data_IF_863562004037
#
_entry.id   IF_863562004037
#
_cell.length_a   1.000
_cell.length_b   1.000
_cell.length_c   1.000
_cell.angle_alpha   90.00
_cell.angle_beta   90.00
_cell.angle_gamma   90.00
#
_symmetry.space_group_name_H-M   'P 1'
#
loop_
_entity.id
_entity.type
_entity.pdbx_description
1 polymer ?
#
# COMPACT_ATOMS: atom_id res chain seq x y z
N UNK A 1 -35.00 -3.31 23.88
CA UNK A 1 -35.09 -4.61 22.97
C UNK A 1 -34.71 -4.12 21.57
N UNK A 2 -34.88 -3.03 21.17
CA UNK A 2 -34.39 -2.86 19.84
C UNK A 2 -32.90 -2.61 19.91
N UNK A 3 -31.92 -1.78 21.01
CA UNK A 3 -30.21 -2.07 20.90
C UNK A 3 -29.91 -3.73 21.44
N UNK A 4 -31.06 -4.52 22.09
CA UNK A 4 -30.40 -6.05 21.65
C UNK A 4 -30.43 -6.90 20.48
N UNK A 5 -31.69 -6.57 20.22
CA UNK A 5 -31.78 -7.12 18.63
C UNK A 5 -30.66 -6.49 17.54
N UNK A 6 -30.39 -5.40 17.22
CA UNK A 6 -29.42 -4.56 16.76
C UNK A 6 -27.87 -5.26 17.16
N UNK A 7 -27.72 -5.16 18.20
CA UNK A 7 -26.59 -5.78 18.96
C UNK A 7 -26.27 -7.13 18.89
N UNK A 8 -27.49 -7.81 18.83
CA UNK A 8 -27.32 -9.64 18.27
C UNK A 8 -27.50 -10.07 16.77
N UNK A 9 -27.60 -8.78 16.12
CA UNK A 9 -27.95 -9.24 14.66
C UNK A 9 -26.74 -8.60 13.49
N UNK A 10 -26.32 -7.31 13.99
CA UNK A 10 -25.56 -6.44 13.66
C UNK A 10 -23.88 -6.36 14.06
N UNK A 11 -23.78 -6.13 15.44
CA UNK A 11 -22.57 -6.10 15.91
C UNK A 11 -22.29 -7.04 17.13
N UNK A 12 -22.86 -7.78 16.95
CA UNK A 12 -22.27 -9.23 17.80
C UNK A 12 -21.35 -9.74 16.84
N UNK A 13 -21.52 -10.08 15.67
CA UNK A 13 -20.78 -10.54 14.24
C UNK A 13 -18.74 -9.88 14.58
N UNK A 14 -19.18 -8.72 14.28
CA UNK A 14 -18.11 -7.94 14.67
C UNK A 14 -16.98 -7.95 15.97
N UNK A 15 -17.73 -7.64 17.22
CA UNK A 15 -17.41 -8.18 18.06
C UNK A 15 -16.93 -9.19 18.86
N UNK A 16 -17.45 -10.92 18.15
CA UNK A 16 -17.44 -11.84 18.13
C UNK A 16 -16.09 -12.31 17.21
N UNK A 17 -16.25 -11.41 15.86
CA UNK A 17 -15.14 -11.61 14.98
C UNK A 17 -13.54 -11.02 15.10
N UNK A 18 -14.16 -9.69 15.77
CA UNK A 18 -12.66 -9.14 16.40
C UNK A 18 -11.27 -9.88 16.75
N UNK A 19 -10.18 -9.69 16.21
CA UNK A 19 -8.73 -10.08 16.48
C UNK A 19 -8.29 -10.25 17.96
N UNK A 20 -9.02 -9.26 18.86
CA UNK A 20 -8.96 -8.92 20.47
C UNK A 20 -9.72 -9.83 21.27
N UNK A 21 -10.52 -10.80 20.16
CA UNK A 21 -11.57 -11.70 21.26
C UNK A 21 -10.97 -13.09 21.69
N UNK A 22 -10.37 -12.95 23.12
CA UNK A 22 -9.32 -14.25 23.32
C UNK A 22 -10.21 -15.54 23.15
N UNK A 23 -11.65 -15.66 23.07
CA UNK A 23 -12.36 -16.26 23.23
C UNK A 23 -12.31 -17.76 21.66
N UNK A 24 -12.17 -16.67 20.71
CA UNK A 24 -11.57 -17.57 19.12
C UNK A 24 -11.11 -18.62 19.22
N UNK A 25 -9.50 -18.59 19.82
CA UNK A 25 -9.18 -20.16 20.12
C UNK A 25 -9.19 -21.30 20.84
N UNK A 26 -10.58 -21.14 21.94
CA UNK A 26 -11.03 -22.17 22.37
C UNK A 26 -11.61 -22.89 20.88
N UNK A 27 -11.90 -22.75 19.50
CA UNK A 27 -13.04 -23.36 18.21
C UNK A 27 -11.44 -23.97 17.99
N UNK A 28 -10.32 -24.04 17.94
CA UNK A 28 -8.95 -24.64 17.55
C UNK A 28 -9.22 -26.29 18.40
N UNK A 29 -9.58 -26.62 19.60
CA UNK A 29 -10.31 -27.86 19.97
C UNK A 29 -10.94 -28.56 19.38
N UNK A 30 -11.99 -28.09 18.66
CA UNK A 30 -12.97 -28.64 17.54
C UNK A 30 -12.93 -28.52 16.05
N UNK A 31 -11.88 -27.72 15.76
CA UNK A 31 -12.14 -27.29 13.70
C UNK A 31 -10.26 -26.75 13.74
N UNK A 32 -10.01 -27.63 13.00
CA UNK A 32 -8.92 -28.00 11.56
C UNK A 32 -9.27 -26.49 11.34
N UNK A 33 -7.82 -25.21 11.81
CA UNK A 33 -7.78 -23.94 10.71
C UNK A 33 -8.26 -24.53 9.02
N UNK A 34 -8.88 -23.27 9.16
CA UNK A 34 -9.11 -23.86 7.88
C UNK A 34 -8.20 -22.96 6.39
N UNK A 35 -7.92 -22.72 5.02
CA UNK A 35 -7.11 -22.47 4.20
C UNK A 35 -7.37 -21.10 4.26
N UNK A 36 -6.05 -20.51 3.88
CA UNK A 36 -5.96 -19.46 3.04
C UNK A 36 -5.18 -19.47 1.81
N UNK A 37 -6.12 -18.92 0.85
CA UNK A 37 -5.80 -18.90 -0.80
C UNK A 37 -5.98 -17.61 -1.33
N UNK A 38 -4.98 -17.88 -2.28
CA UNK A 38 -5.01 -16.56 -3.63
C UNK A 38 -6.29 -16.53 -4.23
N UNK A 39 -6.86 -15.49 -5.17
CA UNK A 39 -7.39 -15.32 -6.04
C UNK A 39 -7.76 -17.01 -7.24
N UNK A 40 -7.03 -17.28 -7.02
CA UNK A 40 -6.83 -18.38 -8.39
C UNK A 40 -7.06 -20.09 -7.77
N UNK A 41 -6.78 -19.68 -6.28
CA UNK A 41 -7.19 -21.20 -5.42
C UNK A 41 -5.59 -21.75 -5.35
N UNK A 42 -4.72 -21.46 -5.54
CA UNK A 42 -3.05 -21.59 -4.83
C UNK A 42 -3.36 -21.30 -3.20
N UNK A 43 -2.85 -22.34 -2.74
CA UNK A 43 -2.83 -22.69 -1.08
C UNK A 43 -1.91 -21.46 -0.35
N UNK A 44 -2.32 -20.61 0.20
CA UNK A 44 -0.78 -19.45 0.84
C UNK A 44 -0.83 -19.90 2.23
N UNK A 45 -2.13 -20.73 2.76
CA UNK A 45 -1.55 -21.27 4.45
C UNK A 45 -2.33 -22.52 4.69
N UNK A 46 -2.13 -23.52 5.51
CA UNK A 46 -2.74 -24.96 5.24
C UNK A 46 -2.55 -25.40 6.33
N UNK A 47 -3.55 -26.39 7.28
CA UNK A 47 -2.99 -26.85 8.71
C UNK A 47 -2.92 -28.30 8.03
N UNK A 48 -1.46 -28.79 8.35
CA UNK A 48 -1.69 -30.26 8.01
C UNK A 48 -1.74 -31.04 9.46
N UNK A 49 -2.65 -32.43 9.51
CA UNK A 49 -3.35 -32.69 10.96
C UNK A 49 -2.28 -34.32 10.80
N UNK A 50 -1.38 -34.03 11.80
CA UNK A 50 -0.06 -35.09 11.94
C UNK A 50 -0.80 -36.68 12.51
N UNK A 51 -0.33 -37.45 12.64
CA UNK A 51 -0.50 -39.39 12.74
C UNK A 51 -0.45 -39.17 14.17
N UNK A 52 -0.42 -38.63 15.31
CA UNK A 52 -0.51 -38.46 16.77
C UNK A 52 -1.82 -37.00 16.93
N UNK A 53 -2.74 -36.80 15.69
CA UNK A 53 -3.63 -35.69 16.18
C UNK A 53 -3.24 -34.16 16.64
N UNK A 54 -1.68 -34.07 16.44
CA UNK A 54 -1.78 -32.26 16.68
C UNK A 54 -1.79 -31.62 15.00
N UNK A 55 -1.77 -30.12 14.77
CA UNK A 55 -1.68 -29.60 14.01
C UNK A 55 -0.38 -29.01 13.35
N UNK A 56 -0.16 -28.87 12.49
CA UNK A 56 0.87 -28.27 12.16
C UNK A 56 0.70 -27.18 10.67
N UNK A 57 0.87 -25.75 10.93
CA UNK A 57 0.64 -24.90 9.86
C UNK A 57 1.40 -24.58 9.29
N UNK A 58 1.47 -24.60 7.82
CA UNK A 58 2.16 -24.16 6.93
C UNK A 58 1.93 -23.42 5.67
N UNK A 59 3.14 -22.96 5.78
CA UNK A 59 2.82 -21.58 4.40
C UNK A 59 3.79 -22.06 3.18
N UNK A 60 3.34 -22.93 2.12
CA UNK A 60 3.71 -23.26 0.87
C UNK A 60 5.11 -22.34 0.52
N UNK A 61 4.34 -20.95 0.81
CA UNK A 61 5.16 -20.12 -0.34
C UNK A 61 6.41 -19.26 0.45
N UNK A 62 6.70 -20.46 1.83
CA UNK A 62 7.76 -19.50 2.85
C UNK A 62 7.77 -17.56 2.81
N UNK A 63 8.65 -17.29 3.00
CA UNK A 63 8.52 -15.52 3.31
C UNK A 63 7.25 -14.82 2.19
N UNK A 64 7.18 -15.48 1.24
CA UNK A 64 6.66 -14.60 0.10
C UNK A 64 5.55 -13.82 0.78
N UNK A 65 4.73 -14.29 1.34
CA UNK A 65 3.25 -13.58 1.83
C UNK A 65 3.55 -13.17 3.38
N UNK A 66 4.47 -13.46 3.71
CA UNK A 66 4.50 -13.46 5.30
C UNK A 66 4.10 -12.00 6.12
N UNK A 67 4.37 -11.14 5.60
CA UNK A 67 3.27 -9.52 6.51
C UNK A 67 2.15 -9.76 6.05
N UNK A 68 1.65 -10.38 4.87
CA UNK A 68 0.11 -10.00 4.65
C UNK A 68 -0.84 -11.09 5.25
N UNK A 69 -0.32 -12.80 4.46
CA UNK A 69 -0.82 -13.92 5.65
C UNK A 69 -0.27 -13.57 7.09
N UNK A 70 0.85 -13.41 7.31
CA UNK A 70 0.96 -13.14 8.50
C UNK A 70 1.12 -14.42 9.37
N UNK A 71 1.10 -14.82 10.55
CA UNK A 71 1.63 -16.30 11.19
C UNK A 71 0.49 -16.65 12.26
N UNK A 72 0.26 -17.59 13.01
CA UNK A 72 -0.38 -18.30 13.71
C UNK A 72 0.00 -18.55 15.10
N UNK A 73 1.54 -18.54 15.30
CA UNK A 73 2.11 -19.67 16.67
C UNK A 73 3.19 -17.82 16.90
N UNK A 74 3.03 -18.20 18.41
CA UNK A 74 3.57 -16.49 18.97
C UNK A 74 2.79 -15.56 18.70
N UNK A 75 1.16 -15.52 18.69
CA UNK A 75 0.89 -14.66 18.67
C UNK A 75 0.22 -15.19 17.51
N UNK A 76 -0.77 -14.10 16.91
CA UNK A 76 -1.35 -14.07 15.42
C UNK A 76 -1.36 -12.65 14.87
N UNK A 77 -0.32 -12.81 13.06
CA UNK A 77 -0.16 -10.99 12.62
C UNK A 77 -0.85 -11.41 11.12
N UNK A 78 -1.34 -10.61 10.36
CA UNK A 78 -1.69 -10.72 9.16
C UNK A 78 -3.14 -11.09 9.03
N UNK A 79 -3.72 -11.88 7.89
CA UNK A 79 -5.09 -12.47 7.72
C UNK A 79 -5.15 -13.74 8.69
N UNK A 80 -3.91 -14.67 9.49
CA UNK A 80 -3.85 -15.13 10.37
C UNK A 80 -4.73 -14.51 11.48
N UNK A 81 -4.47 -13.64 11.86
CA UNK A 81 -5.32 -12.52 13.30
C UNK A 81 -6.49 -12.23 12.51
N UNK A 82 -6.80 -11.77 11.39
CA UNK A 82 -7.66 -11.14 11.00
C UNK A 82 -8.83 -11.55 10.87
N UNK A 83 -8.77 -12.93 10.06
CA UNK A 83 -9.58 -14.17 9.83
C UNK A 83 -9.66 -15.19 10.96
N UNK A 84 -9.42 -15.19 11.60
CA UNK A 84 -9.03 -16.04 12.60
C UNK A 84 -10.57 -16.75 13.27
N UNK A 85 -11.18 -15.68 12.87
CA UNK A 85 -13.22 -16.49 13.49
C UNK A 85 -13.40 -16.95 12.46
N UNK A 86 -13.05 -16.64 11.26
CA UNK A 86 -13.41 -17.26 9.97
C UNK A 86 -12.87 -18.98 9.89
N UNK A 87 -11.46 -19.08 9.90
CA UNK A 87 -10.58 -20.07 9.62
C UNK A 87 -10.54 -20.83 11.04
N UNK A 88 -11.66 -20.52 11.92
CA UNK A 88 -11.74 -21.67 13.21
C UNK A 88 -13.29 -21.44 13.03
N UNK A 89 -13.98 -21.64 12.20
CA UNK A 89 -15.65 -21.81 12.15
C UNK A 89 -15.46 -22.69 10.93
N UNK A 90 -16.20 -23.50 11.16
CA UNK A 90 -16.77 -24.45 10.34
C UNK A 90 -18.00 -24.42 9.89
N UNK A 91 -18.40 -23.90 8.79
CA UNK A 91 -19.70 -24.29 7.89
C UNK A 91 -19.35 -25.38 7.35
N UNK A 92 -19.59 -26.77 7.55
CA UNK A 92 -19.79 -28.12 7.56
C UNK A 92 -20.85 -28.82 7.75
N UNK A 93 -21.38 -29.05 6.35
CA UNK A 93 -22.86 -29.62 6.36
C UNK A 93 -23.08 -30.77 8.00
N UNK A 94 -24.47 -30.39 8.24
CA UNK A 94 -24.70 -30.78 9.82
C UNK A 94 -24.36 -32.40 9.95
N UNK A 95 -24.84 -33.18 9.31
CA UNK A 95 -24.41 -34.33 9.18
C UNK A 95 -23.59 -35.17 9.72
N UNK A 96 -22.35 -34.05 8.61
CA UNK A 96 -20.84 -34.51 8.93
C UNK A 96 -20.23 -33.65 9.75
N UNK A 97 -20.66 -32.90 10.58
CA UNK A 97 -20.38 -32.89 11.75
C UNK A 97 -20.84 -33.34 12.95
N UNK A 98 -22.12 -33.61 13.04
CA UNK A 98 -22.30 -35.21 13.84
C UNK A 98 -21.46 -36.24 13.69
N UNK A 99 -21.32 -36.49 12.56
CA UNK A 99 -20.54 -37.66 12.03
C UNK A 99 -18.79 -37.53 12.93
N UNK A 100 -18.38 -36.60 13.02
CA UNK A 100 -17.04 -36.04 13.12
C UNK A 100 -16.96 -36.34 14.47
N UNK A 101 -18.09 -35.26 15.38
CA UNK A 101 -17.86 -35.56 16.93
C UNK A 101 -18.44 -36.69 17.61
N UNK A 102 -19.25 -37.81 16.66
CA UNK A 102 -18.98 -39.52 17.21
C UNK A 102 -17.81 -39.91 17.35
N UNK A 103 -17.07 -39.57 16.08
CA UNK A 103 -15.49 -39.69 15.67
C UNK A 103 -14.91 -39.13 16.23
N UNK A 104 -14.84 -38.25 17.50
CA UNK A 104 -13.93 -37.64 17.79
C UNK A 104 -12.96 -36.72 17.09
N UNK A 105 -13.05 -36.66 15.77
CA UNK A 105 -12.45 -35.77 14.74
C UNK A 105 -12.92 -34.34 14.82
N UNK A 106 -11.76 -33.70 14.48
CA UNK A 106 -12.57 -32.13 14.27
C UNK A 106 -12.84 -32.08 12.95
N UNK A 107 -13.66 -31.15 12.59
CA UNK A 107 -14.00 -30.22 11.68
C UNK A 107 -13.06 -29.43 10.90
N UNK A 108 -13.42 -29.90 9.53
CA UNK A 108 -12.20 -28.22 8.92
C UNK A 108 -13.00 -26.96 8.87
N UNK A 109 -11.99 -25.74 9.40
CA UNK A 109 -12.68 -24.18 9.19
C UNK A 109 -12.70 -24.02 7.05
N UNK A 110 -13.12 -22.55 7.21
CA UNK A 110 -14.23 -22.21 6.07
C UNK A 110 -12.30 -21.66 5.46
N UNK A 111 -12.43 -21.44 4.17
CA UNK A 111 -11.26 -21.20 3.60
C UNK A 111 -11.43 -19.64 3.07
N UNK A 112 -10.17 -18.78 3.31
CA UNK A 112 -10.43 -17.59 3.24
C UNK A 112 -10.00 -17.46 1.56
N UNK A 113 -10.36 -16.90 1.10
CA UNK A 113 -10.13 -16.84 -0.52
C UNK A 113 -9.97 -14.77 -0.55
N UNK A 114 -8.37 -14.64 -0.67
CA UNK A 114 -8.07 -13.52 -1.23
C UNK A 114 -7.86 -12.81 -1.57
N UNK A 115 -7.56 -11.45 -1.81
CA UNK A 115 -7.43 -10.78 -3.50
C UNK A 115 -5.83 -10.98 -4.37
N UNK A 116 -4.88 -11.40 -3.41
CA UNK A 116 -4.01 -11.54 -3.97
C UNK A 116 -3.60 -12.50 -5.09
N UNK A 117 -2.38 -12.41 -5.76
CA UNK A 117 -2.39 -13.36 -6.89
C UNK A 117 -0.97 -13.30 -6.70
N UNK A 118 0.10 -14.63 -6.81
CA UNK A 118 0.55 -15.57 -6.33
C UNK A 118 2.09 -15.21 -7.67
N UNK A 119 1.63 -15.10 -8.81
CA UNK A 119 2.55 -14.72 -9.87
C UNK A 119 2.24 -13.42 -10.04
N UNK A 120 1.97 -12.03 -9.67
CA UNK A 120 2.11 -10.82 -9.33
C UNK A 120 3.16 -10.34 -7.99
N UNK A 121 2.46 -11.02 -6.81
CA UNK A 121 3.55 -11.13 -6.28
C UNK A 121 4.80 -11.36 -5.76
N UNK A 122 4.81 -12.39 -6.52
CA UNK A 122 6.03 -12.78 -7.06
C UNK A 122 7.00 -12.42 -7.74
N UNK A 123 5.92 -11.76 -9.01
CA UNK A 123 7.69 -10.41 -9.83
C UNK A 123 7.48 -9.24 -8.81
N UNK A 124 6.86 -8.58 -7.81
CA UNK A 124 6.52 -7.85 -6.97
C UNK A 124 8.14 -8.00 -6.06
N UNK A 125 8.53 -9.18 -5.60
CA UNK A 125 9.51 -9.96 -4.68
C UNK A 125 10.73 -9.76 -4.91
N UNK A 126 10.92 -11.18 -6.75
CA UNK A 126 11.75 -10.91 -7.34
C UNK A 126 12.04 -9.21 -7.86
N UNK A 127 11.77 -8.58 -8.10
CA UNK A 127 11.93 -6.78 -8.54
C UNK A 127 12.61 -5.96 -7.76
N UNK A 128 11.77 -6.58 -6.58
CA UNK A 128 11.82 -5.91 -5.40
C UNK A 128 13.51 -6.21 -4.85
N UNK A 129 13.70 -7.66 -5.07
CA UNK A 129 14.94 -8.24 -4.87
C UNK A 129 15.64 -8.18 -3.36
N UNK A 130 16.81 -8.24 -3.54
CA UNK A 130 17.49 -8.20 -1.38
C UNK A 130 17.06 -6.94 -0.48
N UNK A 131 16.52 -5.57 -1.47
CA UNK A 131 16.29 -4.82 -1.55
C UNK A 131 15.72 -4.48 -0.26
N UNK A 132 15.65 -3.20 0.80
CA UNK A 132 15.01 -3.24 2.02
C UNK A 132 14.02 -2.12 1.56
N UNK A 133 12.77 -2.44 1.46
CA UNK A 133 11.55 -1.86 1.06
C UNK A 133 10.16 -2.44 1.22
N UNK A 134 9.76 -1.65 0.14
CA UNK A 134 8.13 -2.56 -0.24
C UNK A 134 7.56 -2.02 -1.28
N UNK A 135 6.98 -3.20 -2.01
CA UNK A 135 5.74 -2.81 -2.72
C UNK A 135 3.73 -3.03 -2.52
N UNK A 136 3.70 -2.08 -3.05
CA UNK A 136 1.82 -2.50 -2.68
C UNK A 136 1.60 -2.33 -4.68
N UNK A 137 0.34 -3.49 -4.78
CA UNK A 137 -0.13 -3.24 -6.25
C UNK A 137 -1.47 -3.39 -5.98
N UNK A 138 -2.47 -2.68 -6.69
CA UNK A 138 -4.08 -2.61 -6.21
C UNK A 138 -4.67 -2.33 -7.69
N UNK A 139 -6.38 -3.08 -7.24
CA UNK A 139 -7.20 -2.93 -8.67
C UNK A 139 -7.51 -1.54 -8.15
N UNK A 140 -7.70 -0.62 -9.14
CA UNK A 140 -8.36 0.53 -8.49
C UNK A 140 -9.66 0.81 -8.46
N UNK A 141 -9.90 0.49 -9.62
CA UNK A 141 -11.66 0.53 -9.70
C UNK A 141 -12.76 -0.60 -8.66
N UNK A 142 -11.89 -0.98 -7.79
CA UNK A 142 -12.47 -2.30 -7.09
C UNK A 142 -12.19 -1.68 -5.58
N UNK A 143 -10.50 -1.54 -5.30
CA UNK A 143 -10.21 -1.44 -4.48
C UNK A 143 -9.82 -3.05 -3.73
N UNK A 144 -9.14 -4.07 -4.81
CA UNK A 144 -8.41 -5.42 -4.54
C UNK A 144 -6.77 -5.19 -4.20
N UNK A 145 -6.26 -5.61 -3.56
CA UNK A 145 -4.95 -5.51 -3.45
C UNK A 145 -4.32 -6.72 -3.81
N UNK A 146 -3.12 -6.79 -4.95
CA UNK A 146 -3.29 -7.93 -5.59
C UNK A 146 -1.56 -8.28 -5.06
N UNK A 147 -1.33 -7.54 -4.55
CA UNK A 147 0.01 -7.87 -4.28
C UNK A 147 0.61 -6.75 -2.99
N UNK A 148 1.51 -7.58 -1.56
CA UNK A 148 2.36 -6.64 -0.52
C UNK A 148 3.23 -7.06 -0.75
N UNK A 149 4.11 -6.54 -1.09
CA UNK A 149 5.60 -7.01 -0.46
C UNK A 149 6.08 -6.28 0.85
N UNK A 150 6.87 -6.97 1.76
CA UNK A 150 7.97 -6.09 2.47
C UNK A 150 8.69 -6.75 2.82
N UNK A 151 10.22 -6.10 2.73
CA UNK A 151 11.53 -6.61 2.87
C UNK A 151 12.26 -6.07 3.49
N UNK A 152 13.18 -6.48 4.40
CA UNK A 152 13.27 -8.48 4.86
C UNK A 152 12.25 -8.88 5.23
N UNK A 153 11.79 -9.76 5.17
CA UNK A 153 10.77 -10.61 4.89
C UNK A 153 11.36 -11.79 6.16
N UNK A 154 10.39 -12.83 6.81
CA UNK A 154 10.56 -13.92 7.56
C UNK A 154 10.23 -15.24 7.06
N UNK A 155 10.07 -15.87 7.32
CA UNK A 155 9.44 -17.46 7.30
C UNK A 155 8.32 -17.62 8.54
N UNK A 156 7.13 -17.34 8.25
CA UNK A 156 5.75 -17.49 8.90
C UNK A 156 5.75 -18.69 9.88
N UNK A 157 6.15 -20.04 8.98
CA UNK A 157 6.50 -21.42 9.51
C UNK A 157 7.46 -21.41 10.51
N UNK A 158 8.53 -20.31 10.47
CA UNK A 158 9.65 -20.98 11.75
C UNK A 158 9.57 -19.95 12.58
N UNK A 159 8.52 -18.30 12.91
CA UNK A 159 8.55 -17.74 13.82
C UNK A 159 8.44 -17.98 15.14
N UNK A 160 8.20 -19.17 15.43
CA UNK A 160 8.15 -19.93 16.95
C UNK A 160 9.57 -20.14 17.82
N UNK A 161 10.25 -20.60 16.51
CA UNK A 161 11.77 -21.42 16.19
C UNK A 161 13.07 -19.77 16.35
N UNK A 162 12.56 -18.95 15.67
CA UNK A 162 13.51 -17.99 15.70
C UNK A 162 12.73 -16.61 15.94
N UNK A 163 11.83 -16.69 17.16
CA UNK A 163 11.24 -15.63 17.70
C UNK A 163 12.30 -14.59 18.20
N UNK A 164 13.73 -15.32 19.21
CA UNK A 164 13.96 -14.03 19.62
C UNK A 164 15.11 -13.32 18.91
N UNK A 165 15.50 -13.85 17.29
CA UNK A 165 16.19 -13.25 16.42
C UNK A 165 15.38 -12.14 15.56
N UNK A 166 14.16 -12.39 15.34
CA UNK A 166 13.59 -11.96 14.70
C UNK A 166 12.90 -10.69 15.42
N UNK A 167 12.61 -10.78 16.68
CA UNK A 167 12.30 -10.06 17.88
C UNK A 167 13.31 -8.57 18.20
N UNK A 168 14.71 -9.16 17.70
CA UNK A 168 15.75 -8.71 18.32
C UNK A 168 16.61 -7.74 16.86
N UNK A 169 16.17 -8.36 15.78
CA UNK A 169 16.46 -8.28 14.37
C UNK A 169 16.97 -6.49 14.03
N UNK A 170 17.93 -6.22 13.95
CA UNK A 170 18.33 -4.78 13.86
C UNK A 170 17.71 -4.22 12.54
N UNK A 171 17.34 -4.76 11.22
CA UNK A 171 16.53 -4.51 10.41
C UNK A 171 14.84 -4.66 10.38
N UNK A 172 14.40 -4.72 11.24
CA UNK A 172 13.31 -5.32 11.69
C UNK A 172 12.54 -6.43 10.77
N UNK A 173 12.61 -7.31 10.53
CA UNK A 173 11.95 -8.10 9.57
C UNK A 173 10.73 -8.32 10.14
N UNK A 174 10.00 -8.49 11.29
CA UNK A 174 8.21 -8.32 11.59
C UNK A 174 7.93 -6.89 10.78
N UNK A 175 8.17 -5.94 10.51
CA UNK A 175 7.60 -4.66 10.10
C UNK A 175 7.22 -5.02 8.83
N UNK A 176 6.15 -4.50 8.73
CA UNK A 176 5.09 -4.60 7.46
C UNK A 176 5.55 -3.32 6.76
N UNK A 177 6.48 -3.06 6.18
CA UNK A 177 6.76 -1.27 5.34
C UNK A 177 6.36 -1.07 4.47
N UNK A 178 4.92 -1.98 4.10
CA UNK A 178 4.20 -1.50 2.83
C UNK A 178 2.86 -0.52 3.46
N UNK A 179 2.25 -0.90 5.24
CA UNK A 179 1.90 -0.22 5.83
C UNK A 179 1.68 0.52 7.13
N UNK A 180 2.77 -0.02 7.57
CA UNK A 180 3.54 0.98 8.93
C UNK A 180 4.87 1.42 8.53
N UNK A 181 5.45 1.20 7.10
CA UNK A 181 6.49 1.77 6.93
C UNK A 181 6.22 3.81 6.87
N UNK A 182 7.00 4.14 7.66
CA UNK A 182 6.87 5.77 7.60
C UNK A 182 8.15 6.35 6.71
N UNK A 183 8.51 7.50 5.58
CA UNK A 183 8.84 7.74 5.00
C UNK A 183 8.76 9.20 4.15
N UNK A 184 9.84 10.12 4.25
CA UNK A 184 9.92 11.16 3.45
C UNK A 184 9.27 11.23 2.11
N UNK A 185 8.30 11.23 1.50
CA UNK A 185 7.84 10.99 -0.12
C UNK A 185 8.61 11.12 -1.00
N UNK A 186 9.85 12.50 -0.93
CA UNK A 186 10.27 12.84 -2.05
C UNK A 186 9.60 13.26 -3.16
N UNK A 187 10.08 13.72 -4.04
CA UNK A 187 8.97 14.15 -4.98
C UNK A 187 7.58 13.55 -5.44
N UNK A 188 7.71 12.53 -4.89
CA UNK A 188 5.89 11.91 -4.98
C UNK A 188 5.01 12.45 -4.67
N UNK A 189 5.42 13.29 -3.24
CA UNK A 189 4.09 14.07 -2.66
C UNK A 189 4.14 15.78 -3.61
N UNK A 190 4.85 15.66 -4.97
CA UNK A 190 4.70 16.99 -5.63
C UNK A 190 2.99 16.18 -6.19
N UNK A 191 2.34 15.23 -6.21
CA UNK A 191 1.34 15.22 -7.17
C UNK A 191 -0.12 15.66 -5.44
N UNK A 192 0.51 15.55 -4.40
CA UNK A 192 -0.38 16.42 -3.17
C UNK A 192 -0.58 17.57 -3.28
N UNK A 193 1.00 18.37 -3.42
CA UNK A 193 1.49 19.73 -4.18
C UNK A 193 0.74 20.40 -5.06
N UNK A 194 0.51 19.65 -5.97
CA UNK A 194 0.15 20.13 -7.29
C UNK A 194 -1.20 20.44 -7.13
N UNK A 195 -1.91 19.16 -7.23
CA UNK A 195 -3.32 18.88 -6.51
C UNK A 195 -3.74 20.16 -5.87
N UNK A 196 -2.93 20.69 -4.68
CA UNK A 196 -3.40 22.06 -3.87
C UNK A 196 -3.06 23.30 -4.51
N UNK A 197 -2.13 23.58 -5.18
CA UNK A 197 -2.24 24.35 -6.27
C UNK A 197 -3.38 24.78 -7.34
N UNK A 198 -3.71 23.45 -7.89
CA UNK A 198 -4.84 23.37 -8.79
C UNK A 198 -5.83 24.02 -7.95
N UNK A 199 -5.99 23.54 -6.92
CA UNK A 199 -7.16 24.06 -6.05
C UNK A 199 -7.57 25.81 -5.94
N UNK A 200 -6.44 26.22 -5.61
CA UNK A 200 -6.20 27.76 -5.47
C UNK A 200 -5.80 28.28 -6.31
N UNK A 201 -5.57 28.09 -7.67
CA UNK A 201 -5.19 28.28 -8.81
C UNK A 201 -5.97 28.09 -9.86
N UNK A 202 -7.14 28.59 -10.36
CA UNK A 202 -8.46 27.89 -11.55
C UNK A 202 -7.52 28.14 -12.65
N UNK A 203 -6.54 28.98 -12.76
CA UNK A 203 -5.40 29.24 -14.33
C UNK A 203 -4.56 28.74 -14.44
N UNK A 204 -4.34 27.79 -13.23
CA UNK A 204 -2.92 26.68 -13.58
C UNK A 204 -1.65 26.30 -14.52
N UNK A 205 -3.33 26.45 -15.91
CA UNK A 205 -2.60 25.87 -17.10
C UNK A 205 -1.67 27.10 -17.53
N UNK A 206 -1.85 28.33 -16.69
CA UNK A 206 -0.68 29.58 -17.65
C UNK A 206 0.46 29.46 -16.85
N UNK A 207 0.93 29.15 -15.59
CA UNK A 207 1.87 28.43 -14.76
C UNK A 207 2.56 28.48 -16.04
N UNK A 208 4.04 29.26 -15.40
CA UNK A 208 5.17 29.19 -16.05
C UNK A 208 6.20 29.81 -14.75
N UNK A 209 7.67 29.19 -15.20
CA UNK A 209 8.74 29.19 -14.16
C UNK A 209 9.88 28.58 -14.63
N UNK A 210 10.79 29.90 -14.65
CA UNK A 210 12.25 29.42 -14.96
C UNK A 210 13.29 29.44 -14.20
N UNK A 211 13.47 27.80 -14.53
CA UNK A 211 14.29 27.12 -13.80
C UNK A 211 15.78 27.57 -13.91
N UNK A 212 16.34 27.94 -13.53
CA UNK A 212 18.14 28.22 -13.51
C UNK A 212 18.79 26.86 -12.30
N UNK A 213 18.13 25.98 -12.35
CA UNK A 213 19.11 24.82 -11.32
C UNK A 213 18.70 24.99 -9.86
N UNK A 214 18.46 25.61 -9.64
CA UNK A 214 18.20 26.13 -7.52
C UNK A 214 16.87 27.69 -7.81
N UNK A 215 16.49 27.36 -6.16
CA UNK A 215 15.65 28.69 -6.19
C UNK A 215 16.50 28.90 -4.61
N UNK A 216 16.39 30.51 -4.51
CA UNK A 216 17.09 30.94 -3.49
C UNK A 216 15.75 31.74 -2.43
N UNK A 217 15.08 31.59 -1.36
CA UNK A 217 14.20 32.43 -0.82
C UNK A 217 14.66 32.91 0.77
N UNK A 218 15.04 33.70 1.29
CA UNK A 218 15.33 33.80 2.87
C UNK A 218 16.28 33.86 2.94
N UNK A 219 17.58 33.76 2.41
CA UNK A 219 18.79 32.58 2.86
C UNK A 219 18.92 31.51 2.41
N UNK A 220 17.68 30.61 2.24
CA UNK A 220 17.84 28.74 2.00
C UNK A 220 17.83 28.81 0.49
N UNK A 221 18.84 28.04 -0.29
CA UNK A 221 18.59 27.45 -1.51
C UNK A 221 18.18 26.30 -1.18
N UNK A 222 17.38 25.81 -2.16
CA UNK A 222 16.93 24.54 -2.55
C UNK A 222 17.58 23.94 -4.42
N UNK A 223 18.13 23.30 -4.55
CA UNK A 223 18.65 22.95 -5.93
C UNK A 223 17.55 21.56 -6.38
N UNK A 224 17.45 22.15 -8.09
CA UNK A 224 17.00 20.95 -8.98
C UNK A 224 18.15 19.52 -8.72
N UNK A 225 17.81 18.33 -8.90
CA UNK A 225 18.57 17.24 -9.20
C UNK A 225 19.74 17.08 -10.06
N UNK A 226 20.72 17.16 -9.20
CA UNK A 226 22.31 17.43 -9.80
C UNK A 226 22.48 19.00 -10.06
N UNK A 227 21.64 20.33 -10.20
CA UNK A 227 21.16 21.01 -9.83
C UNK A 227 21.24 21.64 -11.74
N UNK A 228 20.57 20.54 -12.50
CA UNK A 228 19.93 20.88 -13.55
C UNK A 228 19.39 21.56 -13.76
N UNK A 229 19.29 22.41 -15.04
CA UNK A 229 18.75 23.49 -15.56
C UNK A 229 18.18 23.42 -16.31
N UNK A 230 16.35 23.00 -15.91
CA UNK A 230 15.39 22.96 -17.37
C UNK A 230 14.69 24.10 -17.86
N UNK A 231 15.61 24.88 -17.76
CA UNK A 231 14.88 26.34 -18.64
C UNK A 231 13.41 27.11 -17.88
N UNK A 232 12.27 27.42 -18.90
CA UNK A 232 11.09 28.08 -18.81
C UNK A 232 10.28 26.33 -18.78
N UNK A 233 9.86 25.84 -17.53
CA UNK A 233 9.00 24.99 -17.86
C UNK A 233 7.20 25.41 -17.12
N UNK A 234 6.43 24.80 -17.79
CA UNK A 234 5.18 25.29 -18.01
C UNK A 234 4.26 23.87 -16.40
N UNK A 235 3.56 24.31 -15.85
CA UNK A 235 3.02 22.83 -14.76
C UNK A 235 3.00 21.51 -15.01
N UNK A 236 3.02 20.88 -16.05
CA UNK A 236 2.90 19.94 -16.85
C UNK A 236 4.68 19.35 -16.79
N UNK A 237 5.58 20.42 -17.66
CA UNK A 237 6.61 20.19 -17.44
C UNK A 237 7.46 20.16 -16.16
N UNK A 238 7.41 20.72 -14.77
CA UNK A 238 7.22 21.00 -13.86
C UNK A 238 7.24 19.86 -12.79
N UNK A 239 6.13 18.92 -13.12
CA UNK A 239 5.95 17.47 -12.84
C UNK A 239 6.50 16.92 -13.62
N UNK A 240 6.81 16.53 -15.01
CA UNK A 240 7.48 15.95 -15.79
C UNK A 240 9.13 15.47 -15.59
N UNK A 241 10.01 16.56 -15.43
CA UNK A 241 10.91 17.14 -14.79
C UNK A 241 11.34 16.59 -13.56
N UNK A 242 10.05 16.93 -12.89
CA UNK A 242 10.14 17.00 -11.46
C UNK A 242 11.22 17.78 -10.82
N UNK A 243 10.55 19.07 -11.21
CA UNK A 243 11.57 20.21 -10.76
C UNK A 243 11.72 20.80 -9.54
N UNK A 244 12.42 20.67 -8.22
CA UNK A 244 12.04 21.11 -7.53
C UNK A 244 12.30 22.74 -7.18
N UNK A 245 12.85 23.81 -8.22
CA UNK A 245 12.98 25.60 -8.05
C UNK A 245 11.51 25.49 -8.37
N UNK A 246 10.61 24.84 -9.48
CA UNK A 246 9.07 25.08 -9.70
C UNK A 246 8.18 24.75 -8.58
N UNK A 247 8.78 23.18 -7.63
CA UNK A 247 7.83 23.35 -6.52
C UNK A 247 7.72 23.83 -5.75
N UNK A 248 8.88 24.51 -5.24
CA UNK A 248 9.24 25.29 -4.32
C UNK A 248 8.85 26.33 -4.29
N UNK A 249 8.50 27.00 -5.72
CA UNK A 249 8.03 28.21 -6.07
C UNK A 249 6.40 28.38 -5.99
N UNK A 250 6.07 27.45 -6.59
CA UNK A 250 4.44 26.90 -6.01
C UNK A 250 4.18 26.64 -4.38
N UNK A 251 4.86 25.92 -3.58
CA UNK A 251 4.89 26.05 -2.06
C UNK A 251 5.01 27.25 -1.33
N UNK A 252 5.82 28.11 -2.10
CA UNK A 252 5.94 29.44 -1.41
C UNK A 252 4.43 30.67 -2.21
N UNK A 253 3.62 30.03 -2.94
CA UNK A 253 2.57 30.53 -3.40
C UNK A 253 1.47 30.12 -2.12
N UNK A 254 1.51 28.92 -1.92
CA UNK A 254 0.17 28.33 -1.24
C UNK A 254 -0.03 28.81 -0.16
N UNK A 255 -1.40 29.31 0.48
CA UNK A 255 -2.04 29.21 1.50
C UNK A 255 -1.36 27.77 2.41
N UNK A 256 -1.13 28.25 3.86
CA UNK A 256 -0.62 27.04 4.65
C UNK A 256 -1.70 25.91 5.11
N UNK A 257 -2.94 26.79 5.61
CA UNK A 257 -4.16 26.23 6.25
C UNK A 257 -5.31 25.66 4.48
N UNK A 258 -4.88 26.09 3.76
CA UNK A 258 -5.64 25.17 2.29
C UNK A 258 -4.73 24.11 1.95
N UNK A 259 -3.25 24.07 2.08
CA UNK A 259 -2.53 22.89 1.90
C UNK A 259 -2.37 21.89 2.50
N UNK A 260 -2.54 21.93 4.23
CA UNK A 260 -2.59 20.96 5.05
C UNK A 260 -3.97 20.38 4.59
N UNK A 261 -5.52 21.07 4.70
CA UNK A 261 -6.88 20.81 4.57
C UNK A 261 -6.85 19.81 3.19
N UNK A 262 -5.90 20.34 2.25
CA UNK A 262 -5.66 19.02 1.12
C UNK A 262 -5.41 17.86 1.35
N UNK A 263 -3.95 18.37 2.16
CA UNK A 263 -3.28 16.96 2.42
C UNK A 263 -4.15 16.05 3.46
N UNK A 264 -5.04 16.75 4.25
CA UNK A 264 -5.85 15.95 4.79
C UNK A 264 -7.27 14.90 4.12
N UNK A 265 -7.81 15.72 3.39
CA UNK A 265 -8.74 15.53 2.26
C UNK A 265 -8.15 14.41 1.62
N UNK A 266 -6.57 14.55 1.34
CA UNK A 266 -6.34 13.11 0.81
C UNK A 266 -5.53 11.90 2.31
N UNK A 267 -6.17 12.30 3.32
CA UNK A 267 -6.24 11.16 4.29
C UNK A 267 -4.92 11.37 5.27
N UNK A 268 -4.02 12.47 5.43
CA UNK A 268 -2.94 12.66 6.24
C UNK A 268 -3.44 13.24 7.39
N UNK A 269 -3.02 12.63 8.44
CA UNK A 269 -3.50 13.05 9.92
C UNK A 269 -4.55 12.27 10.17
N UNK A 270 -5.18 11.20 9.41
CA UNK A 270 -6.49 10.95 9.61
C UNK A 270 -6.16 9.69 9.21
N UNK A 271 -7.51 8.82 9.70
CA UNK A 271 -6.89 6.54 9.56
C UNK A 271 -7.34 6.11 8.39
N UNK A 272 -6.60 5.51 8.15
CA UNK A 272 -6.86 4.95 6.13
C UNK A 272 -7.71 3.83 6.51
N UNK A 273 -8.32 3.47 5.58
CA UNK A 273 -8.88 2.28 5.53
C UNK A 273 -7.67 1.43 5.40
N UNK A 274 -7.59 0.25 6.30
CA UNK A 274 -6.67 -0.95 5.89
C UNK A 274 -7.47 -1.80 6.90
N UNK A 275 -7.15 -3.07 6.85
CA UNK A 275 -7.43 -4.72 7.33
C UNK A 275 -6.67 -4.90 8.20
N UNK A 276 -5.25 -4.60 7.79
CA UNK A 276 -4.25 -4.77 8.49
C UNK A 276 -3.35 -3.50 9.32
N UNK A 277 -2.76 -3.85 10.47
CA UNK A 277 -1.78 -2.64 11.47
C UNK A 277 -1.26 -1.73 10.39
N UNK A 278 -1.21 -0.53 10.65
CA UNK A 278 -0.67 0.32 9.78
C UNK A 278 -0.37 1.71 11.01
N UNK A 279 0.74 2.36 10.27
CA UNK A 279 0.94 3.65 10.72
C UNK A 279 0.49 4.71 10.34
N UNK A 280 -0.22 5.76 10.89
CA UNK A 280 -0.85 7.01 10.09
C UNK A 280 -0.08 8.04 9.36
N UNK A 281 -0.24 8.49 8.72
CA UNK A 281 0.69 9.20 7.91
C UNK A 281 0.75 10.78 8.04
N UNK A 282 1.20 11.70 8.31
CA UNK A 282 1.23 12.50 8.59
C UNK A 282 1.81 13.81 7.70
N UNK A 283 1.33 15.27 8.11
CA UNK A 283 1.66 16.31 7.26
C UNK A 283 1.79 17.46 8.44
N UNK A 284 2.70 17.78 8.90
CA UNK A 284 3.26 18.64 9.62
C UNK A 284 3.63 19.88 9.37
N UNK A 285 3.54 20.67 8.25
CA UNK A 285 4.14 21.54 7.93
C UNK A 285 2.47 22.46 8.54
N UNK A 286 2.86 23.69 9.47
CA UNK A 286 1.76 25.15 9.72
C UNK A 286 2.14 25.91 9.76
N UNK A 287 1.47 26.96 10.57
CA UNK A 287 1.28 28.39 9.63
C UNK A 287 2.86 29.37 10.43
N UNK A 288 3.15 28.41 11.51
CA UNK A 288 4.65 28.79 11.89
C UNK A 288 5.62 28.27 11.08
N UNK A 289 5.45 27.20 10.02
CA UNK A 289 6.45 27.14 9.21
C UNK A 289 7.60 27.89 8.72
N UNK A 290 8.88 28.00 8.78
CA UNK A 290 9.65 28.77 7.73
C UNK A 290 9.36 28.40 6.67
N UNK A 291 10.06 29.83 5.37
CA UNK A 291 9.96 29.85 4.58
C UNK A 291 11.06 28.60 3.77
N UNK A 292 11.98 27.66 4.45
CA UNK A 292 12.58 27.00 3.89
C UNK A 292 11.24 25.58 4.18
N UNK A 293 10.80 25.69 5.44
CA UNK A 293 9.84 24.80 5.60
C UNK A 293 8.60 24.22 4.42
N UNK A 294 8.24 25.48 3.82
CA UNK A 294 7.50 25.52 3.24
C UNK A 294 8.07 24.61 1.47
N UNK A 295 9.17 25.30 1.05
CA UNK A 295 9.83 25.40 0.33
C UNK A 295 10.11 23.35 -0.10
N UNK A 296 10.41 23.13 1.28
CA UNK A 296 11.06 21.28 1.94
C UNK A 296 9.92 20.56 1.73
N UNK A 297 8.82 21.06 2.08
CA UNK A 297 7.19 20.20 2.03
C UNK A 297 6.53 20.53 0.69
N UNK A 298 6.52 21.33 -0.20
CA UNK A 298 6.01 20.74 -1.52
C UNK A 298 6.96 20.28 -2.18
N UNK A 299 8.15 19.99 -2.37
CA UNK A 299 9.08 19.01 -2.88
C UNK A 299 8.77 17.80 -2.29
N UNK A 300 8.41 17.02 -1.15
CA UNK A 300 8.25 15.97 -0.21
C UNK A 300 9.64 16.16 1.10
N UNK A 301 9.97 16.80 0.81
CA UNK A 301 11.03 16.99 2.09
C UNK A 301 10.63 17.71 3.04
N UNK A 302 11.48 17.30 4.32
CA UNK A 302 10.87 17.84 5.47
C UNK A 302 10.33 16.77 6.60
N UNK A 303 9.18 17.46 7.32
CA UNK A 303 8.66 15.92 8.20
C UNK A 303 7.85 15.38 7.76
N UNK A 304 7.14 15.70 6.77
CA UNK A 304 5.86 14.70 6.27
C UNK A 304 6.08 13.37 6.02
N UNK A 305 5.63 12.56 6.53
CA UNK A 305 5.75 11.06 6.12
C UNK A 305 4.59 10.33 5.96
N UNK A 306 4.87 9.27 5.26
CA UNK A 306 4.03 8.48 4.25
C UNK A 306 4.44 6.98 4.24
N UNK A 307 3.36 6.58 4.29
CA UNK A 307 3.35 4.68 4.06
C UNK A 307 3.42 4.45 2.10
N UNK A 308 3.96 3.74 1.68
CA UNK A 308 3.57 2.98 0.81
C UNK A 308 2.16 2.86 0.07
N UNK A 309 1.32 1.91 1.04
CA UNK A 309 0.34 1.68 1.25
C UNK A 309 -0.57 3.23 0.96
N UNK A 310 -0.83 4.35 1.50
CA UNK A 310 -1.10 5.45 1.46
C UNK A 310 -0.85 5.80 0.31
N UNK A 311 0.55 5.85 0.03
CA UNK A 311 0.55 6.50 -1.64
C UNK A 311 0.19 5.77 -2.64
N UNK A 312 -0.03 4.35 -2.61
CA UNK A 312 -1.11 3.46 -3.16
C UNK A 312 -2.66 3.70 -3.04
N UNK A 313 -2.92 4.50 -2.08
CA UNK A 313 -4.65 4.63 -2.05
C UNK A 313 -4.76 5.94 -2.71
N UNK A 314 -3.77 7.33 -2.72
CA UNK A 314 -4.29 8.25 -3.45
C UNK A 314 -3.28 8.31 -4.97
N UNK A 315 -2.68 7.61 -5.44
CA UNK A 315 -2.53 6.83 -6.81
C UNK A 315 -4.17 6.33 -7.44
N UNK A 316 -4.26 5.54 -6.39
CA UNK A 316 -5.97 4.49 -6.78
C UNK A 316 -7.10 5.60 -7.28
N UNK A 317 -7.04 6.74 -6.61
CA UNK A 317 -8.02 7.61 -6.40
C UNK A 317 -7.60 8.26 -7.65
N UNK A 318 -6.96 9.04 -8.15
CA UNK A 318 -6.23 9.30 -9.55
C UNK A 318 -6.53 9.04 -10.50
N UNK A 319 -6.24 7.50 -10.40
CA UNK A 319 -6.69 6.46 -11.65
C UNK A 319 -8.32 6.21 -11.81
N UNK A 320 -8.63 5.95 -10.35
CA UNK A 320 -10.44 5.75 -10.86
C UNK A 320 -11.19 7.11 -10.34
N UNK A 321 -10.57 8.10 -11.32
CA UNK A 321 -11.38 9.13 -11.69
C UNK A 321 -11.78 10.43 -10.02
N UNK A 322 -11.15 10.25 -9.33
CA UNK A 322 -11.24 10.91 -8.24
C UNK A 322 -11.55 9.76 -6.74
N UNK A 323 -12.08 9.30 -7.29
CA UNK A 323 -12.77 8.08 -6.26
C UNK A 323 -11.82 6.99 -5.50
N UNK A 324 -11.85 7.14 -4.35
CA UNK A 324 -10.78 5.61 -3.34
C UNK A 324 -11.83 4.90 -3.15
N UNK A 325 -11.92 3.68 -3.51
CA UNK A 325 -12.39 2.60 -3.39
C UNK A 325 -11.76 1.80 -2.08
N UNK A 326 -13.17 0.92 -1.39
CA UNK A 326 -12.50 0.54 0.12
C UNK A 326 -11.40 -0.18 -0.28
N UNK A 327 -9.87 -0.41 -0.01
CA UNK A 327 -9.36 -1.40 -0.14
C UNK A 327 -9.33 -2.62 0.69
N UNK A 328 -9.40 -3.90 0.24
CA UNK A 328 -9.18 -5.33 0.79
C UNK A 328 -8.67 -5.74 0.22
N UNK A 329 -8.36 -7.11 1.31
CA UNK A 329 -7.41 -8.36 0.72
C UNK A 329 -8.14 -9.36 0.88
N UNK A 330 -9.13 -9.90 1.08
CA UNK A 330 -10.09 -11.06 0.85
C UNK A 330 -11.11 -10.78 0.48
N UNK A 331 -11.40 -11.64 -1.05
CA UNK A 331 -12.21 -11.47 -2.20
C UNK A 331 -13.84 -11.92 -1.34
N UNK A 332 -13.42 -13.53 -0.88
CA UNK A 332 -14.51 -14.37 -0.15
C UNK A 332 -13.90 -15.33 0.84
N UNK A 333 -15.10 -15.98 1.55
CA UNK A 333 -14.98 -16.65 2.44
C UNK A 333 -15.84 -18.21 2.09
N UNK A 334 -14.92 -19.20 1.49
CA UNK A 334 -16.24 -20.44 1.04
C UNK A 334 -15.63 -21.70 2.54
N UNK A 335 -16.63 -22.30 2.34
CA UNK A 335 -16.53 -23.89 2.88
C UNK A 335 -15.68 -24.60 2.40
N UNK A 336 -15.31 -25.96 3.32
CA UNK A 336 -14.42 -26.36 2.81
C UNK A 336 -15.15 -28.03 1.79
N UNK A 337 -16.14 -27.51 0.80
CA UNK A 337 -16.22 -28.06 -0.06
C UNK A 337 -16.31 -27.24 -1.27
N UNK A 338 -15.83 -25.97 -1.20
CA UNK A 338 -16.05 -24.44 -1.90
C UNK A 338 -17.23 -23.88 -2.27
N UNK A 339 -18.41 -24.07 -1.57
CA UNK A 339 -19.29 -23.24 -1.42
C UNK A 339 -19.34 -22.08 -1.08
N UNK A 340 -19.59 -20.63 -1.25
CA UNK A 340 -19.55 -19.33 -0.92
C UNK A 340 -20.24 -19.05 0.43
N UNK A 341 -19.74 -18.72 1.35
CA UNK A 341 -20.55 -18.59 2.82
C UNK A 341 -20.67 -16.79 3.00
N UNK A 342 -19.67 -16.04 2.45
CA UNK A 342 -19.67 -14.89 2.18
C UNK A 342 -18.71 -13.81 1.33
N UNK A 343 -18.79 -12.90 1.13
CA UNK A 343 -18.22 -12.11 -0.18
C UNK A 343 -18.00 -10.77 -0.56
N UNK A 344 -17.11 -9.84 -0.48
CA UNK A 344 -16.70 -9.06 -0.49
C UNK A 344 -17.11 -7.80 -1.89
N UNK A 345 -18.08 -7.32 -1.36
CA UNK A 345 -18.35 -6.58 -2.39
C UNK A 345 -17.48 -5.22 -2.95
N UNK A 346 -17.26 -5.04 -4.37
CA UNK A 346 -16.35 -3.15 -3.73
C UNK A 346 -17.50 -2.37 -3.53
N UNK A 347 -17.26 -1.61 -2.55
CA UNK A 347 -17.31 -0.14 -2.12
C UNK A 347 -16.62 1.01 -2.21
N UNK A 348 -17.38 2.34 -2.65
CA UNK A 348 -16.77 3.66 -2.15
C UNK A 348 -16.45 3.74 -1.14
N UNK A 349 -14.76 4.27 -0.70
CA UNK A 349 -14.88 4.81 0.12
C UNK A 349 -14.92 5.90 0.72
N UNK A 350 -14.31 6.86 -0.19
CA UNK A 350 -14.17 8.31 -0.02
C UNK A 350 -14.20 9.19 -1.55
N UNK A 351 -14.96 9.85 -2.06
CA UNK A 351 -13.97 10.83 -3.19
C UNK A 351 -13.20 11.71 -2.70
N UNK A 352 -12.26 11.72 -2.89
CA UNK A 352 -10.68 12.52 -2.67
C UNK A 352 -10.39 13.74 -3.14
N UNK A 353 -11.02 13.68 -4.63
CA UNK A 353 -11.00 14.36 -5.80
C UNK A 353 -11.67 14.37 -6.69
N UNK A 354 -12.01 15.66 -7.32
CA UNK A 354 -13.01 15.96 -8.54
C UNK A 354 -12.43 14.91 -9.88
N UNK A 355 -13.36 14.10 -10.78
CA UNK A 355 -12.88 14.21 -11.88
C UNK A 355 -12.04 14.62 -12.56
N UNK A 356 -12.26 15.79 -12.87
CA UNK A 356 -11.58 16.90 -13.80
C UNK A 356 -9.86 17.34 -12.95
N UNK A 357 -9.54 17.10 -11.11
CA UNK A 357 -8.43 17.07 -10.97
C UNK A 357 -7.76 15.88 -10.63
N UNK A 358 -8.79 15.06 -11.09
CA UNK A 358 -7.65 13.63 -11.37
C UNK A 358 -7.36 13.21 -12.51
N UNK A 359 -7.88 13.70 -13.75
CA UNK A 359 -7.78 13.22 -15.20
C UNK A 359 -6.84 14.61 -15.46
N UNK A 360 -6.35 15.85 -14.98
CA UNK A 360 -5.42 16.72 -14.40
C UNK A 360 -4.19 15.56 -14.55
N UNK A 361 -3.79 15.66 -13.03
CA UNK A 361 -2.89 14.78 -12.30
C UNK A 361 -2.62 13.35 -13.51
N UNK A 362 -3.39 12.48 -13.70
CA UNK A 362 -2.65 11.74 -14.44
C UNK A 362 -2.29 12.16 -16.15
N UNK A 363 -2.99 13.18 -16.35
CA UNK A 363 -2.43 13.59 -17.76
C UNK A 363 -0.81 14.37 -17.39
N UNK A 364 -0.62 14.97 -16.22
CA UNK A 364 0.90 15.11 -15.68
C UNK A 364 1.98 14.15 -15.28
N UNK A 365 1.11 13.06 -14.58
CA UNK A 365 1.87 11.74 -14.55
C UNK A 365 1.89 11.10 -15.74
N UNK A 366 1.38 11.05 -17.05
CA UNK A 366 1.58 10.88 -18.16
C UNK A 366 3.24 11.45 -18.92
N UNK A 367 2.88 12.30 -18.50
CA UNK A 367 3.67 13.31 -18.90
C UNK A 367 5.47 12.79 -18.81
N UNK A 368 5.14 12.42 -17.11
CA UNK A 368 6.97 12.27 -16.37
C UNK A 368 7.40 10.70 -17.11
N UNK A 369 6.31 9.83 -17.68
CA UNK A 369 6.81 8.57 -18.08
C UNK A 369 6.50 9.24 -19.83
N UNK A 370 6.05 9.81 -20.60
CA UNK A 370 6.63 9.68 -22.16
C UNK A 370 7.35 10.50 -22.01
N UNK A 371 8.38 11.37 -21.65
CA UNK A 371 9.68 12.52 -21.62
C UNK A 371 10.05 12.71 -19.95
N UNK A 372 9.87 12.49 -19.13
CA UNK A 372 10.33 12.97 -17.86
C UNK A 372 10.87 12.08 -17.38
N UNK A 373 10.80 11.90 -15.99
CA UNK A 373 11.67 10.94 -15.22
C UNK A 373 11.83 9.12 -14.96
N UNK A 374 10.11 9.27 -15.62
CA UNK A 374 10.38 7.56 -15.36
C UNK A 374 9.95 7.28 -17.12
N UNK A 375 10.71 7.38 -17.63
CA UNK A 375 10.65 7.26 -19.11
C UNK A 375 11.41 5.74 -19.23
N UNK A 376 11.86 5.38 -18.48
CA UNK A 376 12.06 3.71 -18.30
C UNK A 376 10.89 2.69 -18.58
N UNK A 377 9.32 3.24 -18.14
CA UNK A 377 8.28 3.15 -18.41
C UNK A 377 7.45 3.21 -19.61
N UNK A 378 8.83 3.94 -20.70
CA UNK A 378 7.96 5.01 -22.04
C UNK A 378 8.10 3.56 -23.00
N UNK A 379 7.04 3.41 -24.23
CA UNK A 379 7.71 2.34 -25.20
C UNK A 379 7.11 1.31 -24.64
N UNK A 380 6.35 0.47 -23.87
CA UNK A 380 5.98 -0.26 -23.50
C UNK A 380 4.86 -1.01 -24.44
N UNK A 381 4.52 -2.53 -24.37
CA UNK A 381 2.86 -2.74 -24.99
C UNK A 381 1.76 -2.18 -23.96
N UNK A 382 1.90 -1.97 -23.35
CA UNK A 382 1.30 -0.94 -21.90
C UNK A 382 0.86 0.30 -21.95
N UNK A 383 0.71 1.23 -21.93
CA UNK A 383 0.51 2.52 -21.15
C UNK A 383 0.98 2.74 -19.93
N UNK A 384 1.54 3.44 -19.66
CA UNK A 384 1.99 3.95 -18.01
C UNK A 384 1.73 5.41 -17.95
N UNK A 385 1.76 5.67 -16.61
CA UNK A 385 1.32 7.17 -15.55
C UNK A 385 2.30 7.10 -14.79
N UNK A 386 2.71 8.09 -14.05
CA UNK A 386 3.07 7.87 -13.01
C UNK A 386 4.22 8.96 -12.12
N UNK A 387 4.21 9.01 -10.50
CA UNK A 387 5.66 9.72 -10.69
C UNK A 387 6.77 9.18 -9.73
N UNK A 388 7.94 9.61 -10.15
CA UNK A 388 9.09 8.79 -9.25
C UNK A 388 10.09 9.84 -8.00
N UNK A 389 9.97 9.45 -7.32
CA UNK A 389 10.84 10.47 -6.13
C UNK A 389 12.03 9.95 -5.56
N UNK A 390 12.36 10.99 -4.97
CA UNK A 390 14.39 10.64 -4.20
C UNK A 390 13.86 11.59 -3.07
N UNK A 391 14.12 10.81 -1.58
CA UNK A 391 13.99 11.37 -0.54
C UNK A 391 15.30 10.93 -0.04
N UNK A 392 16.08 12.33 0.88
CA UNK A 392 17.36 12.04 1.00
C UNK A 392 16.87 11.82 2.88
N UNK A 393 17.47 10.71 2.95
CA UNK A 393 17.45 9.59 4.35
C UNK A 393 18.65 10.30 5.59
N UNK A 394 19.80 10.38 4.81
CA UNK A 394 20.83 10.76 5.77
C UNK A 394 21.87 11.81 5.29
N UNK A 395 22.56 12.39 6.45
CA UNK A 395 23.95 13.30 5.70
C UNK A 395 24.97 12.55 4.62
N UNK A 396 24.70 11.28 4.43
CA UNK A 396 25.15 10.98 3.67
C UNK A 396 24.13 11.00 1.82
N UNK A 397 24.67 11.25 1.09
CA UNK A 397 24.04 11.58 -0.26
C UNK A 397 24.18 10.79 -0.96
N UNK A 398 24.37 9.87 -0.72
CA UNK A 398 24.55 8.24 -1.87
C UNK A 398 23.70 7.25 -1.40
N UNK A 399 22.78 7.65 0.19
CA UNK A 399 21.52 6.70 0.33
C UNK A 399 20.27 7.20 0.75
N UNK A 400 19.66 7.81 -0.44
CA UNK A 400 18.46 8.04 -0.87
C UNK A 400 17.68 7.17 -1.02
N UNK A 401 16.06 7.29 0.01
CA UNK A 401 15.16 6.46 -0.69
C UNK A 401 14.42 6.91 -2.01
N UNK A 402 14.47 5.62 -3.13
CA UNK A 402 13.85 5.75 -4.36
C UNK A 402 12.48 5.20 -4.22
N UNK A 403 11.84 6.08 -4.83
CA UNK A 403 10.66 5.74 -4.70
C UNK A 403 9.24 5.86 -5.92
N UNK A 404 8.58 4.56 -6.60
CA UNK A 404 7.57 5.19 -7.40
C UNK A 404 6.05 4.77 -7.21
N UNK A 405 5.22 5.61 -7.77
CA UNK A 405 3.77 5.74 -7.68
C UNK A 405 3.66 6.05 -9.51
N UNK A 406 2.24 4.93 -9.38
CA UNK A 406 1.75 4.71 -10.71
C UNK A 406 0.51 4.06 -11.10
N UNK A 407 0.43 3.90 -12.76
CA UNK A 407 -0.46 3.04 -12.77
C UNK A 407 -0.25 2.57 -14.18
N UNK A 408 -1.13 1.68 -14.70
CA UNK A 408 -1.12 1.07 -16.09
C UNK A 408 -1.85 1.11 -16.79
N UNK A 409 -1.97 1.24 -17.88
CA UNK A 409 -3.35 1.11 -18.92
C UNK A 409 -3.75 3.02 -18.97
N UNK A 410 -3.58 3.30 -18.89
CA UNK A 410 -3.65 4.98 -18.42
C UNK A 410 -5.19 5.71 -18.77
N UNK A 411 -5.73 4.90 -20.26
CA UNK A 411 -7.16 5.18 -20.43
C UNK A 411 -8.69 4.36 -19.77
N UNK A 412 -8.05 3.22 -19.06
CA UNK A 412 -8.59 2.43 -18.42
C UNK A 412 -7.79 1.44 -17.40
N UNK A 413 -7.18 2.09 -16.84
CA UNK A 413 -6.25 1.94 -15.18
C UNK A 413 -6.52 0.31 -14.76
N UNK A 414 -5.90 -0.59 -14.80
CA UNK A 414 -6.11 -1.73 -13.94
C UNK A 414 -5.07 -2.20 -12.61
N UNK A 415 -4.21 -2.09 -12.82
CA UNK A 415 -3.12 -1.55 -11.93
C UNK A 415 -2.75 -0.11 -11.66
N UNK A 416 -2.55 0.22 -9.61
CA UNK A 416 -1.57 0.69 -9.04
C UNK A 416 -0.38 0.48 -8.48
N UNK A 417 0.76 0.73 -8.65
CA UNK A 417 1.73 0.45 -8.01
C UNK A 417 1.92 1.58 -6.84
N UNK A 418 2.68 1.21 -5.99
CA UNK A 418 3.56 2.26 -4.77
C UNK A 418 4.67 1.27 -4.52
N UNK A 419 5.96 1.99 -4.65
CA UNK A 419 7.19 1.05 -4.43
C UNK A 419 8.28 2.33 -3.69
N UNK A 420 8.78 1.27 -2.75
CA UNK A 420 9.52 1.96 -2.04
C UNK A 420 11.00 1.01 -1.93
N UNK A 421 12.22 1.70 -1.91
CA UNK A 421 13.49 0.98 -2.02
C UNK A 421 13.81 2.25 -0.77
N UNK A 422 14.67 1.37 0.61
CA UNK A 422 15.54 2.19 1.40
C UNK A 422 16.39 1.99 1.12
N UNK A 423 17.37 3.05 1.39
CA UNK A 423 19.12 3.77 1.02
C UNK A 423 19.48 3.47 0.04
N UNK A 424 18.64 3.08 -1.32
CA UNK A 424 19.13 2.95 -2.54
C UNK A 424 20.55 4.07 -3.19
N UNK A 425 21.79 3.29 -3.19
CA UNK A 425 22.87 3.61 -3.51
C UNK A 425 22.43 4.39 -5.07
N UNK A 426 21.70 4.54 -5.67
CA UNK A 426 21.28 5.05 -6.61
C UNK A 426 21.28 4.13 -8.19
N UNK A 427 21.31 2.41 -8.15
CA UNK A 427 21.73 1.18 -8.73
C UNK A 427 20.34 0.84 -9.11
N UNK A 428 19.77 0.80 -7.93
CA UNK A 428 18.30 0.24 -7.53
C UNK A 428 17.51 1.50 -7.50
N UNK A 429 16.45 0.96 -8.27
CA UNK A 429 15.36 2.23 -8.76
C UNK A 429 13.95 1.37 -8.72
N UNK A 430 13.19 2.14 -8.02
CA UNK A 430 11.98 1.85 -7.55
C UNK A 430 11.13 1.50 -9.01
N UNK A 431 11.35 2.84 -9.67
CA UNK A 431 10.38 2.58 -11.14
C UNK A 431 10.68 1.24 -12.24
N UNK A 432 11.75 1.07 -12.02
CA UNK A 432 12.72 -0.19 -12.32
C UNK A 432 11.41 -1.45 -11.96
N UNK A 433 11.41 -2.11 -10.92
CA UNK A 433 10.84 -1.98 -10.27
C UNK A 433 9.37 -2.73 -10.70
N UNK A 434 8.65 -0.92 -10.74
CA UNK A 434 7.42 -0.93 -11.33
C UNK A 434 7.22 -1.62 -12.80
N UNK A 435 8.26 -1.38 -13.38
CA UNK A 435 8.27 -1.62 -15.02
C UNK A 435 8.33 -3.43 -14.44
N UNK A 436 9.03 -4.17 -13.97
CA UNK A 436 8.97 -5.47 -13.60
C UNK A 436 8.16 -5.93 -13.59
N UNK A 437 7.25 -5.01 -12.57
CA UNK A 437 5.69 -5.89 -12.45
C UNK A 437 4.75 -5.53 -12.88
N UNK A 438 4.77 -4.69 -14.03
CA UNK A 438 3.87 -4.41 -15.30
C UNK A 438 4.02 -5.32 -16.16
N UNK A 439 5.56 -5.36 -16.62
CA UNK A 439 5.81 -6.34 -17.43
C UNK A 439 5.19 -7.94 -16.78
N UNK A 440 5.63 -8.35 -15.59
CA UNK A 440 4.80 -9.32 -15.71
C UNK A 440 3.04 -9.73 -15.49
N UNK A 441 2.84 -8.57 -15.79
CA UNK A 441 1.33 -8.65 -15.66
C UNK A 441 0.60 -8.36 -17.28
N UNK A 442 1.49 -8.40 -18.07
CA UNK A 442 0.97 -7.93 -19.38
C UNK A 442 1.82 -9.14 -20.73
N UNK A 443 3.02 -9.81 -19.80
CA UNK A 443 3.56 -10.85 -20.92
C UNK A 443 4.05 -12.22 -20.18
#
# INVERSE_FOLDING_TARGET
>A
MGYIVYFQVVQSRDIIRSSYNARQDSYADRVVRGDIVDRNGNVLAHSEVQADGSEVREYPYGSLFAHVVGYSDQGKAGLESEMNFELLTSNAFFLEKLRNEFQDQKNTGDTVVTTLDVELQQAASDALGGNKGAVVVMEPDTGKILAMVSKPDFDPGAVSANWEALNSDPDSALLNRATQGQYAPGSAFKLVTALEYMRENPSYDSYSYTCTGAIEQDGTTIRCYNGHVHGTVNFRDSLAYSCNASFCNIGLSLDISSFRNTAEDLLFNSSLPSVLPYSKSSFALDESGSTADRMMTAMGQGETQVSPYHMALITSAIANGGVLMEPYLVDSVTNYTGTEIDKNTPEEFQTLMTSQEAAALKDYMTSVVQYGTASALSAQSYTAAGKTGTAEYSSDKEKDHSWFVGMSNVDNPDLVISVIIESADGAARAVDVAKQVFDSYYY
#
